data_IF_624880410509
#
_entry.id   IF_624880410509
#
_cell.length_a   1.000
_cell.length_b   1.000
_cell.length_c   1.000
_cell.angle_alpha   90.00
_cell.angle_beta   90.00
_cell.angle_gamma   90.00
#
_symmetry.space_group_name_H-M   'P 1'
#
loop_
_entity.id
_entity.type
_entity.pdbx_description
1 polymer ?
#
# COMPACT_ATOMS: atom_id res chain seq x y z
N UNK A 1 1.38 10.03 0.44
CA UNK A 1 2.60 9.28 -0.54
C UNK A 1 3.31 8.50 0.43
N UNK A 2 4.41 9.93 0.84
CA UNK A 2 4.96 8.69 1.99
C UNK A 2 4.42 8.33 3.35
N UNK A 3 3.32 8.74 3.57
CA UNK A 3 2.73 7.80 5.21
C UNK A 3 2.48 6.52 4.08
N UNK A 4 2.23 6.25 3.23
CA UNK A 4 1.79 4.68 3.05
C UNK A 4 2.90 4.11 2.78
N UNK A 5 4.01 4.72 1.88
CA UNK A 5 5.28 3.88 2.11
C UNK A 5 5.65 3.24 3.51
N UNK A 6 5.59 4.49 4.73
CA UNK A 6 6.15 3.95 6.29
C UNK A 6 4.87 3.07 6.50
N UNK A 7 4.18 2.84 6.46
CA UNK A 7 2.89 1.85 6.63
C UNK A 7 3.13 0.79 6.49
N UNK A 8 3.48 0.33 4.77
CA UNK A 8 3.65 -0.59 4.43
C UNK A 8 5.22 -1.11 4.66
N UNK A 9 6.10 -0.30 5.19
CA UNK A 9 7.31 -0.38 5.76
C UNK A 9 6.95 -1.58 7.35
N UNK A 10 6.03 -0.58 7.78
CA UNK A 10 5.85 -1.51 9.39
C UNK A 10 5.13 -2.54 8.97
N UNK A 11 4.56 -3.10 7.96
CA UNK A 11 3.73 -3.96 7.67
C UNK A 11 4.60 -5.06 6.67
N UNK A 12 6.15 -5.03 6.78
CA UNK A 12 6.91 -5.62 5.50
C UNK A 12 7.35 -6.89 5.34
N UNK A 13 6.98 -7.96 6.54
CA UNK A 13 6.82 -9.03 6.50
C UNK A 13 5.07 -9.57 5.94
N UNK A 14 4.03 -9.40 6.28
CA UNK A 14 3.19 -9.85 5.99
C UNK A 14 2.37 -9.03 4.41
N UNK A 15 2.58 -7.64 4.46
CA UNK A 15 2.02 -6.78 3.51
C UNK A 15 0.61 -6.33 4.18
N UNK A 16 0.39 -5.17 3.47
CA UNK A 16 -1.03 -4.33 4.19
C UNK A 16 -2.02 -4.56 2.77
N UNK A 17 -3.34 -4.56 3.13
CA UNK A 17 -4.27 -4.76 2.03
C UNK A 17 -4.56 -3.23 1.90
N UNK A 18 -5.16 -3.11 0.82
CA UNK A 18 -6.11 -1.77 0.85
C UNK A 18 -6.90 -1.20 1.14
N UNK A 19 -7.54 -2.07 2.21
CA UNK A 19 -8.49 -1.69 3.41
C UNK A 19 -7.72 -1.31 4.78
N UNK A 20 -6.32 -2.33 5.06
CA UNK A 20 -5.80 -1.43 5.76
C UNK A 20 -5.09 -0.19 5.94
N UNK A 21 -4.33 -0.14 5.04
CA UNK A 21 -3.99 1.05 4.47
C UNK A 21 -4.89 2.29 4.13
N UNK A 22 -6.24 2.25 4.46
CA UNK A 22 -7.16 3.38 4.21
C UNK A 22 -7.34 3.48 5.54
N UNK A 23 -7.68 2.22 6.39
CA UNK A 23 -8.09 2.40 7.79
C UNK A 23 -6.87 3.17 8.60
N UNK A 24 -5.67 2.58 8.34
CA UNK A 24 -4.67 3.04 8.85
C UNK A 24 -4.07 4.64 8.56
N UNK A 25 -4.29 4.86 7.46
CA UNK A 25 -4.14 6.42 6.67
C UNK A 25 -5.03 7.46 7.09
N UNK A 26 -6.17 6.74 7.22
CA UNK A 26 -7.50 7.91 7.61
C UNK A 26 -8.05 8.28 6.12
N UNK A 27 -6.91 8.08 5.33
CA UNK A 27 -7.64 8.46 3.44
C UNK A 27 -8.65 7.93 3.09
N UNK A 28 -9.26 8.73 2.13
CA UNK A 28 -10.08 7.96 1.39
C UNK A 28 -10.08 6.96 0.43
N UNK A 29 -10.55 5.99 0.57
CA UNK A 29 -10.12 4.80 -0.29
C UNK A 29 -9.74 5.13 -2.10
N UNK A 30 -10.31 5.79 -2.94
CA UNK A 30 -9.70 6.32 -3.83
C UNK A 30 -8.83 7.09 -3.59
N UNK A 31 -8.38 8.14 -2.58
CA UNK A 31 -7.16 8.31 -2.98
C UNK A 31 -6.22 7.26 -2.37
N UNK A 32 -6.09 6.66 -1.69
CA UNK A 32 -5.40 5.40 -1.31
C UNK A 32 -4.84 4.76 -2.41
N UNK A 33 -5.66 4.26 -2.80
CA UNK A 33 -6.06 3.52 -4.35
C UNK A 33 -5.16 4.24 -5.43
N UNK A 34 -4.90 5.50 -5.72
CA UNK A 34 -4.33 6.24 -6.99
C UNK A 34 -2.91 5.87 -6.47
N UNK A 35 -2.71 6.44 -5.10
CA UNK A 35 -1.46 6.85 -4.70
C UNK A 35 -0.32 5.08 -4.38
N UNK A 36 -1.55 4.03 -4.07
CA UNK A 36 -0.85 2.45 -4.65
C UNK A 36 -0.66 1.87 -6.22
N UNK A 37 -1.70 2.72 -6.67
CA UNK A 37 -1.17 2.64 -7.93
C UNK A 37 -0.15 3.27 -8.59
N UNK A 38 0.28 4.48 -8.48
CA UNK A 38 1.33 5.48 -9.04
C UNK A 38 2.73 4.81 -8.42
N UNK A 39 2.77 4.32 -6.68
CA UNK A 39 3.85 3.42 -6.17
C UNK A 39 4.10 2.63 -6.99
N UNK A 40 3.08 1.63 -7.46
CA UNK A 40 3.36 0.44 -8.05
C UNK A 40 3.90 0.68 -9.66
N UNK A 41 3.40 1.40 -10.13
CA UNK A 41 3.82 2.03 -11.61
C UNK A 41 5.43 2.22 -11.45
N UNK A 42 5.81 2.72 -10.03
CA UNK A 42 7.31 3.34 -9.94
C UNK A 42 8.28 2.34 -9.14
N UNK A 43 7.17 1.17 -8.92
CA UNK A 43 7.93 -0.26 -8.36
C UNK A 43 8.31 0.27 -7.23
N UNK A 44 7.90 1.10 -6.42
CA UNK A 44 8.54 1.31 -4.98
C UNK A 44 7.62 0.09 -4.21
N UNK A 45 6.28 -0.17 -4.32
CA UNK A 45 5.07 -1.17 -4.13
C UNK A 45 4.86 -2.50 -5.09
N UNK A 46 4.76 -3.46 -4.34
CA UNK A 46 4.99 -4.76 -5.10
C UNK A 46 3.02 -5.24 -4.32
N UNK A 47 2.34 -5.64 -5.63
CA UNK A 47 1.16 -5.88 -5.03
C UNK A 47 1.14 -7.75 -5.27
N UNK A 48 1.01 -8.76 -3.98
CA UNK A 48 0.74 -10.03 -4.30
C UNK A 48 -0.62 -10.11 -4.77
N UNK A 49 -0.36 -10.96 -5.86
CA UNK A 49 -1.85 -10.99 -6.79
C UNK A 49 -3.00 -12.46 -6.31
N UNK A 50 -1.88 -13.26 -5.43
CA UNK A 50 -2.69 -13.88 -4.39
C UNK A 50 -3.38 -13.83 -3.37
N UNK A 51 -2.90 -12.67 -2.56
CA UNK A 51 -3.15 -12.26 -1.21
C UNK A 51 -3.83 -11.01 -1.49
N UNK A 52 -3.48 -10.55 -2.71
CA UNK A 52 -4.23 -8.59 -2.42
C UNK A 52 -3.23 -8.27 -1.89
N UNK A 53 -2.49 -8.47 -1.13
CA UNK A 53 -1.46 -7.85 0.24
C UNK A 53 -0.43 -6.54 -0.80
N UNK A 54 -0.39 -5.45 -0.39
CA UNK A 54 0.74 -4.69 -0.75
C UNK A 54 2.22 -4.67 0.09
N UNK A 55 3.43 -4.88 -0.60
CA UNK A 55 4.28 -4.86 0.29
C UNK A 55 5.65 -3.51 -0.63
N UNK A 56 6.89 -3.31 -0.11
CA UNK A 56 7.52 -2.48 -0.38
C UNK A 56 8.56 -3.41 -1.68
N UNK A 57 9.18 -3.15 -2.63
CA UNK A 57 9.64 -3.61 -3.83
C UNK A 57 10.93 -2.97 -4.12
#
# INVERSE_FOLDING_TARGET
GLEILRLLARHQEEGATLADIVTESGLERPTAYRLLCSLEEERFVERNIHSKRYRLG
#
